data_IF_483640026084
#
_entry.id   IF_483640026084
#
_cell.length_a   1.000
_cell.length_b   1.000
_cell.length_c   1.000
_cell.angle_alpha   90.00
_cell.angle_beta   90.00
_cell.angle_gamma   90.00
#
_symmetry.space_group_name_H-M   'P 1'
#
loop_
_entity.id
_entity.type
_entity.pdbx_description
1 polymer ?
#
# COMPACT_ATOMS: atom_id res chain seq x y z
N UNK A 1 -11.72 -18.83 -6.42
CA UNK A 1 -10.87 -17.93 -6.46
C UNK A 1 -11.29 -16.38 -7.44
N UNK A 2 -11.65 -15.33 -6.96
CA UNK A 2 -12.09 -14.49 -8.43
C UNK A 2 -10.57 -13.55 -9.02
N UNK A 3 -11.06 -13.22 -10.12
CA UNK A 3 -9.88 -12.83 -10.29
C UNK A 3 -9.67 -11.45 -10.39
N UNK A 4 -10.49 -10.58 -9.82
CA UNK A 4 -9.80 -8.91 -9.33
C UNK A 4 -9.49 -9.25 -8.05
N UNK A 5 -10.10 -9.95 -7.33
CA UNK A 5 -8.82 -10.31 -6.18
C UNK A 5 -7.81 -10.67 -6.50
N UNK A 6 -7.16 -11.49 -7.13
CA UNK A 6 -5.93 -11.82 -7.31
C UNK A 6 -5.28 -11.17 -7.80
N UNK A 7 -5.89 -10.14 -8.91
CA UNK A 7 -4.87 -8.87 -9.36
C UNK A 7 -4.75 -7.66 -8.60
N UNK A 8 -5.83 -7.55 -7.41
CA UNK A 8 -5.28 -6.73 -6.51
C UNK A 8 -4.22 -6.95 -5.75
N UNK A 9 -4.30 -8.53 -5.61
CA UNK A 9 -3.07 -8.92 -4.74
C UNK A 9 -1.53 -8.76 -5.12
N UNK A 10 -1.60 -9.11 -6.42
CA UNK A 10 -0.70 -8.94 -7.26
C UNK A 10 -0.21 -7.68 -7.35
N UNK A 11 -0.92 -6.64 -7.30
CA UNK A 11 -0.78 -5.36 -7.19
C UNK A 11 -0.05 -4.88 -6.23
N UNK A 12 -0.97 -5.11 -4.48
CA UNK A 12 0.08 -5.48 -3.82
C UNK A 12 1.54 -5.68 -3.15
N UNK A 13 1.53 -6.94 -3.76
CA UNK A 13 2.23 -7.39 -3.96
C UNK A 13 3.84 -6.68 -4.41
N UNK A 14 3.55 -6.32 -5.90
CA UNK A 14 4.56 -5.60 -6.40
C UNK A 14 4.61 -4.17 -6.08
N UNK A 15 3.69 -3.35 -5.04
CA UNK A 15 4.19 -2.81 -4.11
C UNK A 15 5.14 -2.79 -3.12
N UNK A 16 4.65 -3.51 -2.66
CA UNK A 16 5.71 -3.76 -1.14
C UNK A 16 7.29 -4.50 -2.11
N UNK A 17 7.33 -5.33 -2.92
CA UNK A 17 8.47 -5.68 -3.49
C UNK A 17 9.17 -4.82 -4.38
N UNK A 18 8.19 -3.88 -5.16
CA UNK A 18 8.64 -2.84 -6.04
C UNK A 18 9.45 -1.70 -4.91
N UNK A 19 9.04 -1.40 -4.14
CA UNK A 19 9.42 -0.33 -2.83
C UNK A 19 11.00 -0.87 -2.47
N UNK A 20 10.80 -2.27 -1.91
CA UNK A 20 12.22 -2.96 -1.43
C UNK A 20 13.01 -2.68 -2.01
N UNK A 21 12.73 -3.40 -3.45
CA UNK A 21 13.79 -3.28 -4.35
C UNK A 21 14.45 -2.07 -4.72
N UNK A 22 13.44 -1.12 -4.63
CA UNK A 22 14.01 0.41 -4.83
C UNK A 22 15.00 1.02 -3.79
N UNK A 23 14.49 0.96 -2.51
CA UNK A 23 15.72 0.99 -1.37
C UNK A 23 16.78 0.59 -1.43
N UNK A 24 16.74 -1.01 -1.79
CA UNK A 24 18.20 -1.79 -2.03
C UNK A 24 19.33 -0.94 -3.31
N UNK A 25 18.29 -0.89 -4.03
CA UNK A 25 19.16 0.45 -5.25
C UNK A 25 20.10 1.63 -5.23
N UNK A 26 18.62 2.25 -4.52
CA UNK A 26 19.11 3.80 -4.24
C UNK A 26 20.01 3.74 -2.73
N UNK A 27 20.25 2.55 -1.64
CA UNK A 27 21.22 2.32 -0.61
C UNK A 27 22.53 1.97 -1.40
N UNK A 28 22.29 1.23 -2.42
CA UNK A 28 23.75 0.86 -3.50
C UNK A 28 24.42 1.94 -3.82
N UNK A 29 23.45 2.50 -4.74
CA UNK A 29 24.24 4.05 -5.10
C UNK A 29 24.52 4.58 -4.27
N UNK A 30 23.92 4.98 -3.06
CA UNK A 30 24.29 5.67 -2.16
C UNK A 30 25.95 5.59 -1.15
N UNK A 31 26.09 4.38 -0.84
CA UNK A 31 27.37 3.70 -0.57
C UNK A 31 27.01 3.39 1.37
N UNK A 32 25.50 3.30 1.25
CA UNK A 32 24.38 3.01 2.40
C UNK A 32 24.34 1.35 2.80
N UNK A 33 24.59 1.09 3.35
CA UNK A 33 24.34 -0.36 4.00
C UNK A 33 23.16 -0.31 4.99
N UNK A 34 22.35 0.89 5.67
CA UNK A 34 21.08 0.71 6.70
C UNK A 34 21.09 2.36 7.47
N UNK A 35 19.83 2.73 7.68
CA UNK A 35 19.23 3.59 8.05
C UNK A 35 18.72 4.84 6.56
N UNK A 36 18.73 5.94 6.96
CA UNK A 36 18.66 7.14 6.22
C UNK A 36 18.25 8.77 6.92
N UNK A 37 18.86 9.36 6.28
CA UNK A 37 18.61 10.45 6.66
C UNK A 37 17.31 11.02 7.25
N UNK A 38 16.95 12.32 8.03
CA UNK A 38 15.58 11.98 8.77
C UNK A 38 14.83 13.29 7.72
N UNK A 39 15.46 14.03 7.15
CA UNK A 39 15.07 14.84 6.01
C UNK A 39 13.86 14.39 5.54
N UNK A 40 12.92 14.54 5.20
CA UNK A 40 11.27 14.64 4.95
C UNK A 40 11.68 14.49 3.04
N UNK A 41 12.43 15.80 2.50
CA UNK A 41 12.62 15.75 1.43
C UNK A 41 13.41 14.63 1.04
N UNK A 42 14.23 13.59 1.44
CA UNK A 42 15.11 12.71 1.43
C UNK A 42 14.15 11.71 0.51
N UNK A 43 14.52 11.15 -0.69
CA UNK A 43 14.02 10.07 -1.66
C UNK A 43 14.24 8.87 -1.00
N UNK A 44 14.98 8.98 -0.17
CA UNK A 44 15.27 7.25 0.58
C UNK A 44 14.39 8.13 1.35
N UNK A 45 14.51 8.39 2.30
CA UNK A 45 13.66 8.58 3.68
C UNK A 45 12.21 8.24 2.83
N UNK A 46 11.47 8.95 2.04
CA UNK A 46 10.18 8.82 1.41
C UNK A 46 10.03 7.16 0.90
N UNK A 47 10.69 6.62 0.27
CA UNK A 47 10.97 4.74 -0.17
C UNK A 47 11.07 4.61 0.85
N UNK A 48 11.74 4.60 2.12
CA UNK A 48 11.21 3.77 3.19
C UNK A 48 10.29 3.86 4.36
N UNK A 49 9.66 5.23 3.97
CA UNK A 49 8.24 5.22 4.97
C UNK A 49 7.26 4.57 3.49
N UNK A 50 7.31 4.71 2.50
CA UNK A 50 6.28 4.04 1.52
C UNK A 50 6.32 2.58 1.88
N UNK A 51 7.34 1.95 1.85
CA UNK A 51 7.88 0.20 2.32
C UNK A 51 7.32 0.20 2.89
N UNK A 52 7.62 0.89 4.19
CA UNK A 52 7.18 0.30 6.24
C UNK A 52 5.85 0.70 5.90
N UNK A 53 5.09 1.16 5.46
CA UNK A 53 3.54 1.53 5.55
C UNK A 53 3.28 0.38 4.77
N UNK A 54 3.42 0.32 3.41
CA UNK A 54 2.88 -1.35 2.60
C UNK A 54 3.13 -2.21 3.27
N UNK A 55 4.24 -2.40 4.09
CA UNK A 55 4.12 -3.73 4.93
C UNK A 55 3.50 -3.91 5.64
N UNK A 56 3.31 -2.69 6.32
CA UNK A 56 2.31 -2.75 7.58
C UNK A 56 0.46 -3.53 7.14
N UNK A 57 0.32 -3.01 5.73
CA UNK A 57 -0.97 -3.45 5.49
C UNK A 57 -1.40 -4.30 4.39
N UNK A 58 0.07 -3.98 3.49
CA UNK A 58 -0.58 -5.05 2.26
C UNK A 58 -0.83 -6.19 2.31
N UNK A 59 0.09 -6.88 3.55
CA UNK A 59 0.26 -8.58 3.97
C UNK A 59 -1.48 -8.81 4.35
N UNK A 60 -2.29 -7.88 5.43
CA UNK A 60 -3.16 -8.18 5.89
C UNK A 60 -4.23 -8.09 4.89
N UNK A 61 -4.31 -6.80 4.19
CA UNK A 61 -5.17 -6.81 2.74
C UNK A 61 -5.14 -8.12 2.14
N UNK A 62 -4.05 -8.75 1.82
CA UNK A 62 -3.85 -9.62 0.38
C UNK A 62 -4.64 -11.03 1.41
N UNK A 63 -4.81 -11.52 2.69
CA UNK A 63 -4.82 -12.08 3.60
C UNK A 63 -6.78 -11.77 3.53
N UNK A 64 -7.22 -10.97 3.60
CA UNK A 64 -8.35 -10.63 3.22
C UNK A 64 -9.12 -10.58 1.44
N UNK A 65 -8.33 -10.19 0.63
CA UNK A 65 -8.96 -10.18 -0.56
C UNK A 65 -8.65 -11.71 -1.17
N UNK A 66 -7.80 -12.54 -0.61
CA UNK A 66 -7.90 -14.29 -1.05
C UNK A 66 -9.03 -14.77 -0.58
N UNK A 67 -9.14 -14.61 0.41
CA UNK A 67 -10.54 -15.40 1.74
C UNK A 67 -11.52 -14.71 1.17
N UNK A 68 -11.59 -13.54 1.33
CA UNK A 68 -13.38 -12.95 0.69
C UNK A 68 -13.36 -13.43 -0.89
N UNK A 69 -12.08 -13.53 -1.58
CA UNK A 69 -12.26 -13.79 -3.35
C UNK A 69 -12.31 -15.72 -3.51
N UNK A 70 -12.40 -16.19 -2.36
CA UNK A 70 -11.89 -17.25 -2.40
C UNK A 70 -13.83 -17.97 -2.43
N UNK A 71 -14.57 -17.14 -1.73
CA UNK A 71 -15.90 -17.59 -0.84
C UNK A 71 -17.01 -16.93 -1.96
N UNK A 72 -17.12 -16.54 -3.22
CA UNK A 72 -18.71 -15.98 -3.87
C UNK A 72 -18.43 -14.75 -3.53
N UNK A 73 -17.50 -14.00 -3.42
CA UNK A 73 -17.56 -12.19 -2.81
C UNK A 73 -18.89 -11.87 -3.57
N UNK A 74 -19.33 -11.33 -2.81
CA UNK A 74 -20.13 -9.73 -3.49
C UNK A 74 -19.83 -8.93 -4.31
N UNK A 75 -20.58 -7.91 -4.80
CA UNK A 75 -20.08 -6.63 -6.19
C UNK A 75 -19.34 -5.75 -5.01
N UNK A 76 -20.39 -5.75 -3.84
CA UNK A 76 -19.86 -5.01 -2.59
C UNK A 76 -18.18 -5.01 -2.05
N UNK A 77 -18.36 -6.47 -1.79
CA UNK A 77 -17.13 -6.93 -1.45
C UNK A 77 -15.91 -6.58 -2.44
N UNK A 78 -16.45 -6.97 -3.90
CA UNK A 78 -15.10 -6.54 -4.41
C UNK A 78 -14.58 -5.02 -4.85
N UNK A 79 -15.97 -4.23 -4.73
CA UNK A 79 -16.02 -2.61 -4.72
C UNK A 79 -14.70 -2.18 -4.02
N UNK A 80 -14.53 -2.98 -2.72
CA UNK A 80 -14.30 -2.24 -1.14
C UNK A 80 -12.47 -3.16 -1.60
N UNK A 81 -12.19 -4.34 -2.25
CA UNK A 81 -11.10 -4.81 -2.39
C UNK A 81 -10.27 -3.80 -3.48
N UNK A 82 -10.80 -3.66 -4.45
CA UNK A 82 -10.43 -2.32 -5.29
C UNK A 82 -9.97 -1.38 -4.96
N UNK A 83 -10.90 -0.37 -4.07
CA UNK A 83 -10.78 0.70 -3.48
C UNK A 83 -10.32 0.66 -2.44
N UNK A 84 -9.78 -0.54 -1.78
CA UNK A 84 -8.72 -0.54 -0.86
C UNK A 84 -7.25 -0.24 -1.25
N UNK A 85 -7.38 -1.27 -2.81
CA UNK A 85 -6.04 -1.72 -3.56
C UNK A 85 -6.03 0.27 -4.49
N UNK A 86 -6.76 0.64 -5.05
CA UNK A 86 -6.58 2.41 -5.06
C UNK A 86 -5.83 3.28 -4.66
N UNK A 87 -6.31 2.95 -2.80
CA UNK A 87 -6.06 3.83 -1.83
C UNK A 87 -4.63 3.36 -1.47
N UNK A 88 -4.29 2.06 -1.59
CA UNK A 88 -2.71 1.56 -1.32
C UNK A 88 -1.96 2.31 -2.95
N UNK A 89 -2.61 2.48 -3.60
CA UNK A 89 -1.46 3.03 -4.39
C UNK A 89 -1.72 4.66 -4.71
N UNK A 90 -2.84 5.51 -4.17
CA UNK A 90 -2.48 6.66 -4.13
C UNK A 90 -2.09 6.96 -2.52
N UNK A 91 -1.74 6.48 -1.86
CA UNK A 91 -0.84 6.81 -0.74
C UNK A 91 0.33 6.30 -1.36
N UNK A 92 1.05 5.28 -1.67
CA UNK A 92 2.41 5.46 -2.12
C UNK A 92 2.84 6.60 -3.56
N UNK A 93 1.89 7.06 -4.12
CA UNK A 93 2.12 8.08 -4.74
C UNK A 93 2.25 9.19 -4.28
N UNK A 94 1.51 9.48 -3.51
CA UNK A 94 1.06 10.65 -2.07
C UNK A 94 2.70 10.47 -1.44
N UNK A 95 3.52 9.56 -1.31
CA UNK A 95 4.52 9.54 -0.40
C UNK A 95 5.67 9.81 -1.41
N UNK A 96 5.85 9.74 -2.52
CA UNK A 96 6.88 9.58 -3.04
C UNK A 96 6.93 10.69 -4.31
N UNK A 97 5.68 10.68 -4.76
CA UNK A 97 5.83 12.19 -5.93
C UNK A 97 5.98 13.49 -5.24
N UNK A 98 5.69 13.88 -3.90
CA UNK A 98 5.23 15.13 -3.78
C UNK A 98 6.66 15.86 -3.00
N UNK A 99 7.28 16.55 -3.03
CA UNK A 99 8.53 17.28 -2.26
C UNK A 99 9.14 17.27 -1.48
N UNK A 100 8.15 17.13 -0.58
CA UNK A 100 8.31 16.65 1.16
C UNK A 100 6.97 15.59 1.98
N UNK A 101 7.19 15.27 2.57
CA UNK A 101 6.37 14.79 3.53
C UNK A 101 5.91 15.82 4.64
N UNK A 102 7.17 16.62 4.83
CA UNK A 102 6.75 17.59 6.08
C UNK A 102 5.25 18.06 6.11
N UNK A 103 4.25 18.27 4.88
CA UNK A 103 3.43 18.61 4.46
C UNK A 103 2.14 17.49 4.01
N UNK A 104 1.12 18.50 4.20
CA UNK A 104 -0.40 17.18 4.01
C UNK A 104 -0.14 17.22 2.08
N UNK A 105 -0.69 16.38 1.50
CA UNK A 105 -1.14 16.18 0.28
C UNK A 105 -2.39 15.57 0.54
N UNK A 106 -3.14 15.92 -0.83
CA UNK A 106 -4.43 14.88 -1.23
C UNK A 106 -4.64 13.24 -1.24
N UNK A 107 -3.45 12.78 -1.73
CA UNK A 107 -3.18 11.83 -2.33
C UNK A 107 -2.98 10.85 -0.93
N UNK A 108 -1.71 11.40 -0.33
CA UNK A 108 -1.57 10.68 1.30
C UNK A 108 -2.81 10.70 1.43
N UNK A 109 -3.83 11.99 2.14
CA UNK A 109 -5.08 11.84 3.09
C UNK A 109 -5.86 11.13 1.85
N UNK A 110 -6.07 11.19 0.82
CA UNK A 110 -7.25 10.31 0.57
C UNK A 110 -6.72 8.42 0.44
N UNK A 111 -5.66 8.40 0.39
CA UNK A 111 -4.99 7.03 0.40
C UNK A 111 -5.14 6.61 1.20
N UNK A 112 -4.79 6.89 2.46
CA UNK A 112 -4.72 6.82 4.23
C UNK A 112 -6.23 6.80 4.47
N UNK A 113 -7.26 7.57 4.60
CA UNK A 113 -8.69 7.24 4.90
C UNK A 113 -9.14 6.17 3.99
N UNK A 114 -9.05 5.74 2.67
CA UNK A 114 -9.46 4.50 2.06
C UNK A 114 -8.95 3.52 2.06
N UNK A 115 -7.66 3.34 2.70
CA UNK A 115 -6.96 2.11 3.53
C UNK A 115 -7.83 1.65 4.28
N UNK A 116 -8.47 2.33 5.22
CA UNK A 116 -8.59 2.52 6.89
C UNK A 116 -10.39 2.14 6.60
N UNK A 117 -11.11 2.67 5.71
CA UNK A 117 -12.15 2.41 5.65
C UNK A 117 -12.46 1.55 4.81
N UNK A 118 -11.88 1.08 3.76
CA UNK A 118 -11.89 -0.16 3.17
C UNK A 118 -11.37 -1.26 3.81
N UNK A 119 -10.54 -1.51 4.58
CA UNK A 119 -10.13 -1.94 5.42
C UNK A 119 -10.74 -2.49 6.70
N UNK A 120 -11.53 -2.02 7.52
CA UNK A 120 -12.33 -1.84 8.41
C UNK A 120 -13.44 -2.65 7.69
N UNK A 121 -14.28 -2.06 6.47
CA UNK A 121 -15.28 -2.72 6.21
C UNK A 121 -14.98 -4.55 5.62
N UNK A 122 -14.15 -4.50 4.84
CA UNK A 122 -13.37 -5.57 4.77
C UNK A 122 -13.44 -6.89 5.89
N UNK A 123 -13.17 -6.05 6.62
CA UNK A 123 -12.94 -7.16 8.28
C UNK A 123 -14.39 -7.27 8.85
N UNK A 124 -15.42 -6.45 8.77
CA UNK A 124 -16.71 -6.17 9.19
C UNK A 124 -17.34 -7.85 8.23
N UNK A 125 -16.80 -7.51 6.40
CA UNK A 125 -17.40 -8.63 5.62
C UNK A 125 -16.75 -10.00 5.86
N UNK A 126 -16.08 -10.26 6.85
CA UNK A 126 -15.74 -11.35 7.30
C UNK A 126 -16.76 -11.77 7.62
N UNK A 127 -17.70 -11.38 8.69
CA UNK A 127 -19.02 -11.75 10.02
C UNK A 127 -19.94 -12.09 8.91
N UNK A 128 -20.28 -11.99 7.61
CA UNK A 128 -21.34 -12.33 6.71
C UNK A 128 -20.90 -12.88 5.48
#
# INVERSE_FOLDING_TARGET
MDRIALACVAVLGLLLFGLGASISMLRFRKGALSGCAPDPASLLHKLVRAHANTAEYAPFLAVLFLYLGAHSPSPATLALVVAATVSRCLLVVGLIAFPTMAKPNPARFLGAIGTYAAGIALSVALLH
#
